data_IF_535249321730
#
_entry.id   IF_535249321730
#
_cell.length_a   1.000
_cell.length_b   1.000
_cell.length_c   1.000
_cell.angle_alpha   90.00
_cell.angle_beta   90.00
_cell.angle_gamma   90.00
#
_symmetry.space_group_name_H-M   'P 1'
#
loop_
_entity.id
_entity.type
_entity.pdbx_description
1 polymer ?
#
# COMPACT_ATOMS: atom_id res chain seq x y z
N UNK A 1 5.92 3.19 -6.28
CA UNK A 1 6.85 1.75 -6.98
C UNK A 1 6.83 0.49 -6.09
N UNK A 2 6.02 -0.35 -6.73
CA UNK A 2 5.80 -1.96 -5.99
C UNK A 2 6.62 -2.46 -5.71
N UNK A 3 8.12 -2.04 -5.93
CA UNK A 3 9.36 -2.34 -5.78
C UNK A 3 10.63 -1.10 -5.45
N UNK A 4 10.54 -1.10 -4.15
CA UNK A 4 11.38 0.67 -4.80
C UNK A 4 12.73 0.19 -4.24
N UNK A 5 13.22 -1.18 -3.74
CA UNK A 5 14.59 -1.86 -4.11
C UNK A 5 15.05 -1.49 -4.87
N UNK A 6 14.35 -2.13 -6.23
CA UNK A 6 15.20 -1.77 -7.57
C UNK A 6 15.80 -0.52 -8.12
N UNK A 7 14.52 0.40 -7.32
CA UNK A 7 14.91 1.55 -7.73
C UNK A 7 15.92 2.03 -7.51
N UNK A 8 16.03 2.30 -6.26
CA UNK A 8 17.10 2.79 -5.45
C UNK A 8 18.65 1.68 -6.07
N UNK A 9 18.68 0.78 -5.92
CA UNK A 9 20.26 -0.27 -6.62
C UNK A 9 21.00 -0.40 -5.34
N UNK A 10 21.88 -1.14 -5.84
CA UNK A 10 22.86 -1.21 -4.62
C UNK A 10 23.63 -0.39 -4.37
N UNK A 11 23.60 -0.01 -2.76
CA UNK A 11 24.10 1.05 -2.25
C UNK A 11 23.56 2.81 -3.27
N UNK A 12 22.40 2.69 -3.43
CA UNK A 12 21.85 3.98 -3.99
C UNK A 12 22.37 4.57 -5.52
N UNK A 13 23.05 3.48 -6.04
CA UNK A 13 23.74 3.95 -7.61
C UNK A 13 22.57 3.99 -8.57
N UNK A 14 21.97 3.32 -9.02
CA UNK A 14 20.63 3.82 -9.80
C UNK A 14 20.13 4.77 -9.56
N UNK A 15 19.56 5.13 -8.35
CA UNK A 15 18.86 6.44 -7.80
C UNK A 15 20.01 7.60 -8.03
N UNK A 16 21.21 7.63 -8.29
CA UNK A 16 22.09 8.16 -8.31
C UNK A 16 22.27 8.47 -9.62
N UNK A 17 22.21 7.56 -10.85
CA UNK A 17 22.04 7.73 -12.23
C UNK A 17 21.01 8.54 -12.62
N UNK A 18 20.05 8.05 -12.08
CA UNK A 18 18.08 9.01 -12.51
C UNK A 18 18.82 10.31 -12.09
N UNK A 19 19.11 10.79 -10.95
CA UNK A 19 19.22 12.02 -10.47
C UNK A 19 20.54 12.66 -11.90
N UNK A 20 21.07 12.23 -12.09
CA UNK A 20 21.78 12.80 -13.11
C UNK A 20 21.20 12.94 -14.32
N UNK A 21 20.81 12.18 -14.55
CA UNK A 21 19.90 11.84 -16.10
C UNK A 21 18.72 13.02 -16.01
N UNK A 22 18.17 12.76 -14.81
CA UNK A 22 16.86 14.65 -14.64
C UNK A 22 17.52 15.56 -14.62
N UNK A 23 18.86 16.15 -14.02
CA UNK A 23 19.71 17.29 -13.83
C UNK A 23 20.43 17.31 -15.48
N UNK A 24 20.86 16.59 -16.07
CA UNK A 24 20.71 16.83 -17.52
C UNK A 24 19.78 17.66 -18.26
N UNK A 25 18.77 16.39 -17.87
CA UNK A 25 17.46 16.87 -18.69
C UNK A 25 17.25 18.40 -18.50
N UNK A 26 16.92 19.06 -17.01
CA UNK A 26 16.48 19.71 -16.51
C UNK A 26 16.67 21.34 -16.29
N UNK A 27 18.47 21.17 -16.30
CA UNK A 27 19.34 22.17 -16.24
C UNK A 27 19.58 22.58 -14.41
N UNK A 28 18.86 21.81 -13.59
CA UNK A 28 18.59 22.26 -12.17
C UNK A 28 18.70 21.01 -10.84
N UNK A 29 19.47 21.44 -10.10
CA UNK A 29 19.40 20.71 -9.39
C UNK A 29 17.58 19.91 -8.99
N UNK A 30 17.53 18.74 -9.02
CA UNK A 30 16.67 17.89 -8.91
C UNK A 30 17.05 16.32 -7.15
N UNK A 31 15.88 17.19 -6.32
CA UNK A 31 15.63 15.81 -5.12
C UNK A 31 14.41 14.78 -5.83
N UNK A 32 15.33 13.46 -5.30
CA UNK A 32 14.19 12.63 -6.05
C UNK A 32 13.64 11.53 -4.72
N UNK A 33 12.71 11.45 -4.67
CA UNK A 33 11.76 10.61 -3.82
C UNK A 33 11.36 9.87 -3.74
N UNK A 34 11.49 8.33 -3.58
CA UNK A 34 10.39 7.30 -3.46
C UNK A 34 9.17 6.94 -2.86
N UNK A 35 8.43 6.77 -3.23
CA UNK A 35 7.52 6.01 -2.62
C UNK A 35 6.98 5.24 -2.98
N UNK A 36 6.75 4.05 -2.03
CA UNK A 36 6.38 3.14 -2.01
C UNK A 36 5.02 2.67 -1.95
N UNK A 37 4.51 1.56 -2.70
CA UNK A 37 3.27 1.21 -2.81
C UNK A 37 3.39 -0.09 -1.73
N UNK A 38 2.25 0.19 -1.16
CA UNK A 38 2.47 -0.89 0.25
C UNK A 38 1.68 -2.02 -0.42
N UNK A 39 0.64 -1.63 -1.17
CA UNK A 39 -0.21 -3.24 -1.80
C UNK A 39 0.17 -2.60 -3.50
N UNK A 40 0.81 -3.17 -4.22
CA UNK A 40 0.44 -3.28 -5.48
C UNK A 40 -0.53 -3.83 -6.34
N UNK A 41 -0.76 -5.04 -5.76
CA UNK A 41 -2.24 -5.94 -6.54
C UNK A 41 -3.79 -4.57 -6.15
N UNK A 42 -3.47 -4.26 -5.39
CA UNK A 42 -4.80 -2.82 -4.84
C UNK A 42 -4.18 -1.80 -5.88
N UNK A 43 -3.01 -0.91 -6.46
CA UNK A 43 -2.99 -0.33 -7.92
C UNK A 43 -3.25 -0.54 -9.09
N UNK A 44 -4.56 0.30 -9.62
CA UNK A 44 -5.02 0.23 -10.85
C UNK A 44 -3.60 -0.09 -12.01
N UNK A 45 -2.77 0.70 -12.17
CA UNK A 45 -1.77 1.55 -13.27
C UNK A 45 -0.88 0.16 -12.79
N UNK A 46 -0.47 -0.30 -11.51
CA UNK A 46 0.12 -1.64 -11.63
C UNK A 46 -0.17 -2.57 -11.99
N UNK A 47 -1.21 -3.46 -11.72
CA UNK A 47 -2.25 -4.11 -12.44
C UNK A 47 -2.34 -3.97 -13.84
N UNK A 48 -2.73 -2.86 -14.34
CA UNK A 48 -2.73 -3.06 -16.07
C UNK A 48 -1.13 -2.93 -16.73
N UNK A 49 -0.12 -2.58 -15.80
CA UNK A 49 0.87 -2.75 -16.61
C UNK A 49 1.44 -4.08 -16.54
N UNK A 50 1.13 -5.09 -15.35
CA UNK A 50 0.98 -6.36 -15.30
C UNK A 50 0.75 -7.47 -16.35
N UNK A 51 -0.61 -6.87 -16.55
CA UNK A 51 -1.14 -7.37 -17.72
C UNK A 51 -0.58 -6.80 -19.18
N UNK A 52 -0.05 -5.75 -19.11
CA UNK A 52 0.31 -5.59 -20.73
C UNK A 52 1.97 -6.17 -20.64
N UNK A 53 3.00 -6.50 -19.82
CA UNK A 53 3.68 -6.80 -20.02
C UNK A 53 3.77 -8.72 -20.11
N UNK A 54 2.34 -9.42 -19.74
CA UNK A 54 2.17 -10.29 -19.77
C UNK A 54 1.86 -10.63 -21.20
N UNK A 55 1.18 -9.78 -21.66
CA UNK A 55 0.59 -9.96 -23.32
C UNK A 55 1.55 -10.22 -24.17
N UNK A 56 2.88 -8.62 -24.20
CA UNK A 56 4.30 -8.83 -24.90
C UNK A 56 5.13 -10.16 -24.53
N UNK A 57 4.76 -10.57 -23.63
CA UNK A 57 5.05 -11.83 -23.02
C UNK A 57 4.64 -13.38 -23.93
N UNK A 58 3.73 -12.76 -24.57
CA UNK A 58 2.45 -14.03 -25.30
C UNK A 58 1.92 -14.95 -24.58
N UNK A 59 1.49 -14.35 -23.24
CA UNK A 59 0.67 -15.16 -22.52
C UNK A 59 -1.04 -14.91 -23.00
N UNK A 60 -2.10 -15.67 -23.12
CA UNK A 60 -2.80 -15.79 -23.59
C UNK A 60 -4.14 -14.91 -22.16
N UNK A 61 -4.19 -13.67 -23.17
CA UNK A 61 -5.12 -12.82 -22.62
C UNK A 61 -6.38 -13.29 -21.98
N UNK A 62 -7.11 -13.95 -22.00
CA UNK A 62 -8.09 -14.52 -20.97
C UNK A 62 -7.26 -15.05 -19.63
N UNK A 63 -5.87 -15.78 -19.66
CA UNK A 63 -5.33 -16.21 -18.70
C UNK A 63 -5.08 -15.00 -18.07
N UNK A 64 -4.49 -13.88 -18.82
CA UNK A 64 -3.82 -12.65 -17.97
C UNK A 64 -5.23 -11.78 -17.23
N UNK A 65 -6.17 -11.61 -17.91
CA UNK A 65 -6.93 -10.77 -17.42
C UNK A 65 -8.09 -11.37 -16.13
N UNK A 66 -7.88 -12.90 -15.96
CA UNK A 66 -8.89 -13.81 -14.87
C UNK A 66 -7.70 -14.10 -13.73
N UNK A 67 -6.28 -13.80 -13.86
CA UNK A 67 -5.80 -14.26 -12.88
C UNK A 67 -5.35 -12.82 -12.27
N UNK A 68 -5.56 -11.59 -13.25
CA UNK A 68 -5.42 -9.99 -12.67
C UNK A 68 -6.23 -10.03 -11.77
N UNK A 69 -7.41 -10.27 -12.12
CA UNK A 69 -8.67 -10.20 -11.17
C UNK A 69 -9.01 -11.12 -10.13
N UNK A 70 -8.25 -12.19 -10.43
CA UNK A 70 -8.38 -12.92 -9.20
C UNK A 70 -6.95 -12.48 -7.99
N UNK A 71 -5.70 -12.06 -8.40
CA UNK A 71 -4.97 -11.94 -7.34
C UNK A 71 -5.65 -10.59 -6.62
N UNK A 72 -6.02 -9.17 -7.65
CA UNK A 72 -6.79 -8.37 -7.11
C UNK A 72 -8.10 -8.08 -5.38
N UNK A 73 -8.59 -9.23 -6.11
CA UNK A 73 -9.61 -9.88 -5.16
C UNK A 73 -9.13 -10.34 -3.55
N UNK A 74 -8.10 -11.16 -3.87
CA UNK A 74 -7.49 -11.65 -2.86
C UNK A 74 -6.22 -10.81 -1.87
N UNK A 75 -6.12 -9.33 -2.79
CA UNK A 75 -5.73 -8.10 -1.79
C UNK A 75 -6.50 -7.80 -0.95
N UNK A 76 -8.05 -7.88 -1.25
CA UNK A 76 -8.72 -7.22 -0.35
C UNK A 76 -10.05 -6.15 -1.57
N UNK A 77 -10.05 -6.07 -2.58
CA UNK A 77 -10.59 -5.27 -3.73
C UNK A 77 -11.90 -6.07 -3.67
N UNK A 78 -13.13 -4.70 -3.03
CA UNK A 78 -14.57 -5.22 -3.03
C UNK A 78 -14.90 -5.38 -4.64
N UNK A 79 -13.99 -5.02 -5.66
CA UNK A 79 -14.58 -5.11 -7.09
C UNK A 79 -13.26 -4.78 -8.62
N UNK A 80 -13.29 -5.37 -9.05
CA UNK A 80 -12.59 -5.18 -10.27
C UNK A 80 -13.18 -5.88 -11.46
N UNK A 81 -12.85 -4.26 -12.13
CA UNK A 81 -13.17 -4.78 -14.20
C UNK A 81 -11.81 -4.66 -14.66
N UNK A 82 -11.52 -5.62 -15.25
CA UNK A 82 -10.27 -5.69 -16.47
C UNK A 82 -11.07 -5.57 -18.00
N UNK A 83 -10.54 -4.47 -18.62
CA UNK A 83 -10.75 -4.54 -20.30
C UNK A 83 -9.66 -4.64 -21.01
N UNK A 84 -9.43 -5.43 -22.26
CA UNK A 84 -8.86 -5.10 -23.19
C UNK A 84 -9.28 -5.14 -24.61
N UNK A 85 -8.83 -4.01 -25.24
CA UNK A 85 -8.68 -3.86 -26.62
C UNK A 85 -8.03 -4.12 -27.41
N UNK A 86 -7.90 -4.19 -28.65
CA UNK A 86 -6.90 -4.20 -29.76
C UNK A 86 -7.39 -5.84 -30.17
N UNK A 87 -5.89 -6.39 -31.17
CA UNK A 87 -5.86 -7.16 -31.67
C UNK A 87 -5.66 -8.43 -30.79
N UNK A 88 -6.58 -9.49 -29.86
CA UNK A 88 -6.54 -10.09 -28.86
C UNK A 88 -5.85 -11.29 -29.33
N UNK A 89 -4.75 -11.44 -28.86
CA UNK A 89 -4.49 -12.54 -29.38
C UNK A 89 -4.15 -13.00 -31.09
N UNK A 90 -3.74 -11.74 -31.46
CA UNK A 90 -3.36 -12.22 -33.15
C UNK A 90 -4.57 -12.00 -33.95
N UNK A 91 -5.31 -11.95 -33.47
CA UNK A 91 -6.34 -11.86 -34.01
C UNK A 91 -6.82 -10.90 -35.53
N UNK A 92 -7.13 -11.27 -36.23
CA UNK A 92 -7.25 -9.98 -37.71
C UNK A 92 -8.01 -9.10 -37.50
N UNK A 93 -9.24 -8.86 -36.99
CA UNK A 93 -9.86 -8.22 -36.61
C UNK A 93 -9.97 -7.80 -35.03
N UNK A 94 -9.60 -6.08 -34.56
CA UNK A 94 -9.54 -5.98 -32.97
C UNK A 94 -11.02 -6.19 -32.66
N UNK A 95 -11.09 -6.43 -30.98
CA UNK A 95 -11.70 -6.65 -30.33
C UNK A 95 -11.40 -6.41 -29.02
N UNK A 96 -13.01 -6.03 -28.21
CA UNK A 96 -12.98 -5.50 -26.54
C UNK A 96 -13.71 -6.78 -26.15
N UNK A 97 -12.56 -7.33 -25.22
CA UNK A 97 -13.20 -8.02 -24.19
C UNK A 97 -13.17 -7.49 -22.76
N UNK A 98 -13.80 -7.81 -21.54
CA UNK A 98 -14.12 -7.26 -20.02
C UNK A 98 -13.89 -8.47 -19.44
N UNK A 99 -13.78 -8.44 -18.14
CA UNK A 99 -14.14 -9.54 -17.16
C UNK A 99 -14.42 -8.25 -15.97
N UNK A 100 -15.54 -8.56 -15.35
CA UNK A 100 -15.97 -8.09 -14.23
C UNK A 100 -16.18 -9.15 -12.85
N UNK A 101 -15.78 -9.15 -11.51
CA UNK A 101 -16.02 -9.20 -10.27
C UNK A 101 -16.51 -8.91 -9.42
N UNK A 102 -16.87 -9.00 -8.64
CA UNK A 102 -17.78 -8.14 -7.68
C UNK A 102 -18.57 -6.76 -8.17
N UNK A 103 -18.18 -5.56 -7.08
CA UNK A 103 -18.94 -4.48 -7.12
C UNK A 103 -18.03 -3.30 -8.07
N UNK A 104 -18.66 -2.48 -8.99
CA UNK A 104 -17.72 -1.38 -9.53
C UNK A 104 -18.76 -0.33 -9.87
N UNK A 105 -19.13 0.49 -9.20
CA UNK A 105 -20.42 1.31 -9.29
C UNK A 105 -19.66 2.86 -10.08
N UNK A 106 -19.78 3.29 -11.30
CA UNK A 106 -19.23 4.15 -12.15
C UNK A 106 -20.01 5.51 -12.00
N UNK A 107 -21.09 5.14 -11.54
CA UNK A 107 -21.86 6.32 -11.47
C UNK A 107 -22.11 6.81 -9.89
N UNK A 108 -20.61 6.49 -8.74
CA UNK A 108 -21.04 6.67 -7.42
C UNK A 108 -19.64 7.35 -7.22
N UNK A 109 -19.74 8.78 -7.42
CA UNK A 109 -18.93 9.67 -6.94
C UNK A 109 -18.35 9.15 -5.26
N UNK A 110 -18.87 8.43 -4.35
CA UNK A 110 -18.71 8.50 -3.58
C UNK A 110 -17.24 7.39 -3.47
N UNK A 111 -17.24 6.46 -3.91
CA UNK A 111 -16.36 5.73 -4.43
C UNK A 111 -15.40 5.71 -5.08
N UNK A 112 -14.29 5.14 -4.05
CA UNK A 112 -13.06 4.67 -4.40
C UNK A 112 -12.67 4.20 -5.53
N UNK A 113 -12.94 4.75 -6.62
CA UNK A 113 -12.31 3.56 -7.92
C UNK A 113 -11.31 4.29 -8.16
N UNK A 114 -10.03 3.36 -8.15
CA UNK A 114 -8.59 3.73 -8.67
C UNK A 114 -8.50 3.18 -10.34
N UNK A 115 -8.27 4.12 -11.34
CA UNK A 115 -8.06 3.32 -13.08
C UNK A 115 -6.69 3.77 -13.44
N UNK A 116 -6.39 2.55 -14.35
CA UNK A 116 -5.06 2.53 -14.68
C UNK A 116 -5.31 2.27 -16.17
N UNK A 117 -4.83 2.74 -17.09
CA UNK A 117 -4.15 2.44 -18.23
C UNK A 117 -2.82 1.75 -18.54
N UNK A 118 -3.01 1.01 -19.07
CA UNK A 118 -0.94 0.51 -19.95
C UNK A 118 -1.84 0.01 -21.80
N UNK A 119 -0.49 0.24 -22.38
CA UNK A 119 -0.78 -0.11 -23.78
C UNK A 119 0.38 -1.11 -23.90
N UNK A 120 0.15 -2.60 -24.26
CA UNK A 120 1.04 -3.49 -24.63
C UNK A 120 1.99 -3.63 -26.41
N UNK A 121 2.72 -3.38 -26.16
CA UNK A 121 3.56 -3.09 -27.67
C UNK A 121 3.45 -5.46 -28.16
N UNK A 122 3.19 -5.62 -28.95
CA UNK A 122 2.41 -7.11 -29.38
C UNK A 122 3.10 -6.83 -30.73
N UNK A 123 3.39 -8.22 -31.64
CA UNK A 123 4.13 -8.29 -32.68
C UNK A 123 3.14 -7.93 -34.06
N UNK A 124 1.92 -7.72 -33.89
CA UNK A 124 0.42 -7.88 -34.53
C UNK A 124 0.21 -6.26 -34.38
N UNK A 125 0.04 -5.69 -33.67
CA UNK A 125 -0.41 -4.24 -33.00
C UNK A 125 -0.01 -3.95 -31.90
N UNK A 126 -0.49 -2.53 -31.48
CA UNK A 126 -1.11 -2.14 -29.99
C UNK A 126 -2.24 -2.85 -29.07
N UNK A 127 -2.46 -3.32 -27.70
CA UNK A 127 -3.35 -4.01 -27.06
C UNK A 127 -3.80 -2.47 -25.51
N UNK A 128 -4.38 -2.10 -26.22
CA UNK A 128 -4.62 -1.21 -24.58
C UNK A 128 -5.18 -1.84 -23.92
N UNK A 129 -5.03 -2.01 -22.45
CA UNK A 129 -5.49 -2.43 -20.92
C UNK A 129 -6.19 -1.46 -20.27
N UNK A 130 -7.26 -1.86 -19.70
CA UNK A 130 -7.96 -1.02 -18.79
C UNK A 130 -8.62 -1.11 -17.79
N UNK A 131 -8.06 -1.46 -17.01
CA UNK A 131 -8.53 -1.37 -15.70
C UNK A 131 -9.19 -0.78 -14.49
N UNK A 132 -10.11 -0.97 -13.55
CA UNK A 132 -10.41 -0.12 -12.76
C UNK A 132 -10.88 -0.89 -11.58
N UNK A 133 -10.18 -0.50 -10.31
CA UNK A 133 -10.08 -1.18 -8.59
C UNK A 133 -11.33 -0.44 -7.90
N UNK A 134 -11.93 -1.15 -7.65
CA UNK A 134 -13.30 -0.52 -6.51
C UNK A 134 -12.49 -0.98 -5.00
N UNK A 135 -12.30 0.10 -4.49
CA UNK A 135 -11.44 -0.59 -2.69
C UNK A 135 -12.31 -0.24 -1.80
N UNK A 136 -13.73 0.13 -2.18
CA UNK A 136 -14.53 0.40 -1.21
C UNK A 136 -15.15 1.99 -1.09
N UNK A 137 -16.41 2.26 -0.47
CA UNK A 137 -17.01 3.79 -0.62
C UNK A 137 -15.81 4.29 0.48
N UNK A 138 -15.61 5.81 -0.06
CA UNK A 138 -14.88 7.16 1.21
C UNK A 138 -15.95 7.42 1.65
N UNK A 139 -16.15 6.86 3.09
CA UNK A 139 -17.20 7.44 4.34
C UNK A 139 -15.88 8.72 4.24
N UNK A 140 -16.26 9.85 3.74
CA UNK A 140 -15.70 11.29 4.35
C UNK A 140 -16.05 11.28 5.67
N UNK A 141 -15.08 11.30 7.22
CA UNK A 141 -15.28 11.26 8.15
C UNK A 141 -15.22 12.66 8.41
N UNK A 142 -16.08 13.08 8.32
CA UNK A 142 -16.44 14.90 8.35
C UNK A 142 -15.69 15.69 9.20
N UNK A 143 -15.24 14.95 10.34
CA UNK A 143 -14.45 15.67 11.26
C UNK A 143 -12.92 15.57 11.24
N UNK A 144 -12.38 14.44 10.41
CA UNK A 144 -10.68 14.30 11.06
C UNK A 144 -9.86 15.26 9.71
N UNK A 145 -10.47 15.19 8.54
CA UNK A 145 -9.44 15.80 7.45
C UNK A 145 -9.65 17.38 7.39
N UNK A 146 -11.10 18.02 7.66
CA UNK A 146 -11.49 19.11 7.39
C UNK A 146 -10.60 19.34 8.83
N UNK A 147 -10.53 19.06 10.12
CA UNK A 147 -9.82 19.30 11.47
C UNK A 147 -8.08 19.54 11.04
N UNK A 148 -7.56 18.40 10.55
CA UNK A 148 -6.19 18.65 9.85
C UNK A 148 -6.02 19.90 9.05
N UNK A 149 -7.27 19.88 8.15
CA UNK A 149 -6.46 21.38 7.08
C UNK A 149 -6.72 22.32 7.98
N UNK A 150 -7.96 22.64 8.59
CA UNK A 150 -8.28 23.81 9.44
C UNK A 150 -6.83 24.23 10.63
N UNK A 151 -6.61 22.72 10.97
CA UNK A 151 -5.27 23.46 11.77
C UNK A 151 -4.20 23.71 11.35
N UNK A 152 -4.10 23.21 9.83
CA UNK A 152 -3.11 23.68 9.32
C UNK A 152 -2.79 25.06 8.81
N UNK A 153 -3.96 25.37 8.14
CA UNK A 153 -4.71 26.89 7.54
C UNK A 153 -4.53 27.39 9.08
N UNK A 154 -4.67 27.16 9.74
CA UNK A 154 -4.94 28.27 11.63
C UNK A 154 -3.67 28.18 11.59
N UNK A 155 -2.52 27.10 11.53
CA UNK A 155 -1.02 27.47 11.80
C UNK A 155 -0.18 28.74 10.86
N UNK A 156 -0.73 28.38 9.79
CA UNK A 156 0.25 29.37 8.35
C UNK A 156 -0.55 30.78 8.52
N UNK A 157 -1.69 30.91 8.84
CA UNK A 157 -2.10 32.20 9.04
C UNK A 157 -1.86 33.13 10.52
N UNK A 158 -1.38 32.10 11.71
CA UNK A 158 -1.36 33.03 12.45
C UNK A 158 -2.03 33.29 14.29
N UNK A 159 -3.43 32.36 13.35
CA UNK A 159 -4.86 33.39 14.19
C UNK A 159 -4.08 32.63 15.43
N UNK A 160 -4.69 33.03 16.35
CA UNK A 160 -4.76 33.50 17.62
C UNK A 160 -4.76 31.49 18.32
N UNK A 161 -4.12 31.39 18.95
CA UNK A 161 -3.59 29.88 20.03
C UNK A 161 -5.06 29.77 20.99
N UNK A 162 -5.65 29.01 20.58
CA UNK A 162 -6.63 28.94 21.61
C UNK A 162 -5.96 28.14 23.40
N UNK A 163 -5.94 29.84 23.92
CA UNK A 163 -5.12 29.81 25.72
C UNK A 163 -6.16 29.29 25.78
N UNK A 164 -5.47 27.97 26.49
CA UNK A 164 -6.85 26.97 27.01
C UNK A 164 -7.12 27.32 28.42
N UNK A 165 -8.40 28.08 28.59
CA UNK A 165 -9.02 29.27 29.44
C UNK A 165 -8.26 28.05 30.65
N UNK A 166 -7.32 28.82 31.60
CA UNK A 166 -7.12 27.60 32.94
C UNK A 166 -8.32 27.80 33.41
N UNK A 167 -9.06 26.18 33.46
CA UNK A 167 -10.62 26.37 34.43
C UNK A 167 -9.95 27.27 35.86
N UNK A 168 -10.50 28.05 35.91
CA UNK A 168 -11.00 28.79 37.45
C UNK A 168 -10.51 27.73 38.31
N UNK A 169 -9.83 27.88 39.76
CA UNK A 169 -9.90 27.11 40.55
C UNK A 169 -11.19 26.77 41.30
N UNK A 170 -12.05 27.50 41.39
CA UNK A 170 -13.41 27.27 41.57
C UNK A 170 -13.68 25.83 40.90
N UNK A 171 -14.18 25.78 39.73
CA UNK A 171 -14.39 24.56 39.15
C UNK A 171 -13.49 23.62 38.46
N UNK A 172 -11.83 23.80 39.11
CA UNK A 172 -11.49 22.38 39.65
C UNK A 172 -11.51 21.83 40.84
N UNK A 173 -11.88 22.74 42.09
CA UNK A 173 -12.53 22.09 43.13
C UNK A 173 -13.73 21.62 43.13
N UNK A 174 -14.30 22.44 42.11
CA UNK A 174 -15.93 21.61 41.92
C UNK A 174 -15.73 19.61 41.20
N UNK A 175 -14.93 19.84 40.55
CA UNK A 175 -14.55 18.57 39.94
C UNK A 175 -13.81 17.73 40.59
N UNK A 176 -12.97 17.99 41.60
CA UNK A 176 -12.44 17.01 42.99
C UNK A 176 -13.60 16.91 43.61
N UNK A 177 -15.02 17.61 43.96
CA UNK A 177 -15.66 17.54 44.96
C UNK A 177 -16.75 16.28 44.44
N UNK A 178 -16.56 15.96 43.50
CA UNK A 178 -17.77 14.88 42.94
C UNK A 178 -19.14 15.36 42.72
N UNK A 179 -19.56 16.54 42.53
CA UNK A 179 -20.70 17.06 42.69
C UNK A 179 -20.99 16.88 41.23
N UNK A 180 -22.68 15.61 41.36
CA UNK A 180 -23.33 15.35 40.49
C UNK A 180 -24.57 16.85 40.00
N UNK A 181 -23.73 17.00 38.71
CA UNK A 181 -24.68 18.24 38.22
C UNK A 181 -25.71 17.53 37.99
N UNK A 182 -27.33 18.21 39.04
CA UNK A 182 -28.58 17.60 37.91
C UNK A 182 -28.78 18.38 36.77
N UNK A 183 -28.31 17.45 35.58
CA UNK A 183 -29.08 17.99 34.02
C UNK A 183 -30.66 18.12 34.27
N UNK A 184 -31.04 19.34 34.35
CA UNK A 184 -32.38 19.48 33.86
C UNK A 184 -32.21 19.53 32.36
N UNK A 185 -33.16 18.55 32.21
CA UNK A 185 -33.51 18.48 30.85
C UNK A 185 -34.46 19.33 30.43
N UNK A 186 -34.61 20.66 29.77
CA UNK A 186 -35.24 21.15 28.70
C UNK A 186 -35.78 20.26 27.96
N UNK A 187 -37.29 19.76 27.88
CA UNK A 187 -38.05 19.78 26.66
C UNK A 187 -39.02 20.26 26.18
N UNK A 188 -38.79 21.12 25.82
CA UNK A 188 -40.45 22.12 25.23
C UNK A 188 -41.47 21.28 25.63
N UNK A 189 -42.56 22.19 25.61
CA UNK A 189 -44.04 21.81 25.45
C UNK A 189 -44.73 20.71 25.78
N UNK A 190 -45.71 21.68 26.93
CA UNK A 190 -46.93 21.10 26.77
C UNK A 190 -47.17 21.31 28.55
N UNK A 191 -47.73 22.50 28.67
CA UNK A 191 -48.77 22.13 30.24
C UNK A 191 -49.86 21.22 30.59
N UNK A 192 -49.91 20.64 30.77
CA UNK A 192 -50.55 19.80 31.74
C UNK A 192 -50.00 19.16 33.10
N UNK A 193 -51.30 19.79 33.88
CA UNK A 193 -51.62 19.49 34.98
C UNK A 193 -51.84 18.18 35.37
N UNK A 194 -51.45 17.51 35.85
CA UNK A 194 -52.67 16.37 36.40
C UNK A 194 -52.03 15.76 37.33
N UNK A 195 -52.50 15.73 38.32
CA UNK A 195 -51.85 15.47 39.76
C UNK A 195 -52.70 13.73 39.84
N UNK A 196 -51.58 12.47 39.62
CA UNK A 196 -52.30 11.10 40.58
C UNK A 196 -51.48 10.55 40.34
N UNK A 197 -50.95 9.25 41.15
CA UNK A 197 -50.69 8.36 41.85
C UNK A 197 -48.87 8.03 41.58
N UNK A 198 -48.26 8.00 42.16
CA UNK A 198 -48.19 6.66 43.13
C UNK A 198 -47.43 5.33 42.06
N UNK A 199 -46.60 4.59 42.78
CA UNK A 199 -45.84 3.92 42.55
C UNK A 199 -44.40 3.55 41.31
N UNK A 200 -43.92 2.93 42.42
CA UNK A 200 -42.21 2.65 42.28
C UNK A 200 -42.91 1.01 41.25
N UNK A 201 -42.15 1.25 39.95
CA UNK A 201 -41.74 0.12 39.39
C UNK A 201 -40.28 -0.13 38.55
N UNK A 202 -40.02 -1.12 39.22
CA UNK A 202 -38.27 -2.09 39.25
C UNK A 202 -38.74 -2.04 37.59
N UNK A 203 -37.07 -2.68 36.66
CA UNK A 203 -36.60 -3.71 36.06
C UNK A 203 -37.46 -3.46 34.73
N UNK A 204 -36.57 -2.92 34.26
CA UNK A 204 -36.99 -2.84 32.15
C UNK A 204 -35.96 -4.11 32.12
N UNK A 205 -36.30 -5.42 31.77
CA UNK A 205 -35.23 -6.26 31.42
C UNK A 205 -35.50 -6.33 30.15
N UNK A 206 -33.96 -6.68 29.35
CA UNK A 206 -33.84 -6.63 27.58
C UNK A 206 -33.43 -7.99 27.80
N UNK A 207 -34.05 -8.15 26.83
CA UNK A 207 -33.64 -10.20 26.30
C UNK A 207 -32.71 -9.94 24.94
N UNK A 208 -31.62 -10.94 25.42
CA UNK A 208 -30.61 -11.68 24.19
C UNK A 208 -30.83 -12.91 24.02
N UNK A 209 -30.94 -13.44 23.13
CA UNK A 209 -31.48 -14.61 22.55
C UNK A 209 -30.76 -15.91 23.11
N UNK A 210 -31.22 -17.05 23.47
CA UNK A 210 -30.73 -17.97 23.83
C UNK A 210 -31.19 -19.00 24.99
N UNK A 211 -32.70 -19.06 25.29
CA UNK A 211 -33.14 -19.87 26.29
C UNK A 211 -32.91 -20.86 27.31
N UNK A 212 -32.56 -20.50 28.28
CA UNK A 212 -32.48 -21.10 29.78
C UNK A 212 -32.18 -19.34 30.95
N UNK A 213 -32.56 -19.59 31.32
CA UNK A 213 -32.94 -18.34 32.68
C UNK A 213 -31.92 -18.87 33.61
N UNK A 214 -31.01 -18.22 34.05
CA UNK A 214 -29.92 -18.52 34.95
C UNK A 214 -30.22 -17.05 35.61
N UNK A 215 -29.46 -16.74 36.88
CA UNK A 215 -29.70 -15.89 37.44
C UNK A 215 -28.14 -14.82 37.10
N UNK A 216 -27.96 -13.64 37.65
CA UNK A 216 -27.16 -12.31 37.01
C UNK A 216 -25.72 -12.79 38.00
N UNK A 217 -25.78 -13.53 39.10
CA UNK A 217 -24.80 -14.00 39.62
C UNK A 217 -24.30 -15.49 38.93
N UNK A 218 -24.95 -16.55 38.48
CA UNK A 218 -24.57 -17.75 37.75
C UNK A 218 -23.87 -17.07 36.67
N UNK A 219 -24.69 -16.43 35.70
CA UNK A 219 -23.82 -15.85 34.53
C UNK A 219 -22.63 -15.89 34.33
N UNK A 220 -22.36 -14.55 35.39
CA UNK A 220 -20.87 -14.32 35.53
C UNK A 220 -19.73 -15.31 35.67
N UNK A 221 -20.26 -15.95 36.74
CA UNK A 221 -19.41 -17.63 37.35
C UNK A 221 -19.45 -18.26 35.56
N UNK A 222 -20.52 -18.30 35.04
CA UNK A 222 -20.27 -19.01 33.24
C UNK A 222 -19.02 -18.62 32.42
N UNK A 223 -19.14 -17.18 32.87
CA UNK A 223 -18.53 -16.46 31.90
C UNK A 223 -16.88 -16.43 32.70
N UNK A 224 -16.63 -16.45 33.55
CA UNK A 224 -15.28 -16.76 34.07
C UNK A 224 -14.59 -17.95 33.88
N UNK A 225 -15.42 -18.76 34.49
CA UNK A 225 -15.18 -20.16 33.91
C UNK A 225 -14.55 -20.37 32.38
N UNK A 226 -15.84 -19.48 31.57
CA UNK A 226 -15.30 -19.84 30.09
C UNK A 226 -14.03 -19.03 29.22
N UNK A 227 -13.99 -17.80 30.31
CA UNK A 227 -12.95 -17.09 29.95
C UNK A 227 -11.28 -17.79 30.64
N UNK A 228 -11.25 -18.56 31.56
CA UNK A 228 -10.22 -19.83 32.28
C UNK A 228 -9.98 -20.68 31.17
N UNK A 229 -11.08 -21.11 30.91
CA UNK A 229 -10.92 -22.22 29.74
C UNK A 229 -10.40 -21.56 28.12
N UNK A 230 -10.72 -20.76 27.82
CA UNK A 230 -10.43 -19.88 26.83
C UNK A 230 -8.69 -19.63 27.09
N UNK A 231 -7.96 -19.01 27.97
CA UNK A 231 -7.02 -18.52 28.64
C UNK A 231 -6.02 -19.83 28.53
N UNK A 232 -6.88 -21.28 29.49
CA UNK A 232 -6.03 -22.01 29.29
C UNK A 232 -5.37 -23.18 27.82
N UNK A 233 -6.60 -22.83 26.33
CA UNK A 233 -6.16 -22.80 25.21
C UNK A 233 -5.19 -22.47 24.77
N UNK A 234 -5.45 -20.71 24.98
CA UNK A 234 -4.19 -19.64 24.48
C UNK A 234 -2.98 -19.90 25.13
N UNK A 235 -2.89 -20.77 26.37
CA UNK A 235 -1.27 -21.03 26.80
C UNK A 235 -1.02 -22.12 26.42
N UNK A 236 -1.60 -23.01 26.09
CA UNK A 236 -1.30 -24.51 25.20
C UNK A 236 -1.02 -24.08 23.72
N UNK A 237 -1.48 -23.34 23.15
CA UNK A 237 -0.69 -22.83 21.46
C UNK A 237 0.59 -21.79 22.17
N UNK A 238 0.44 -21.06 22.70
CA UNK A 238 2.00 -20.55 22.98
C UNK A 238 3.07 -21.16 23.14
N UNK A 239 3.17 -22.54 23.87
CA UNK A 239 3.65 -23.39 24.23
C UNK A 239 4.18 -24.43 23.49
N UNK A 240 3.57 -24.85 22.10
CA UNK A 240 3.72 -25.52 21.04
C UNK A 240 4.47 -24.43 20.07
N UNK A 241 4.31 -23.26 20.05
CA UNK A 241 4.83 -22.32 19.63
C UNK A 241 6.58 -21.85 19.80
N UNK A 242 7.14 -22.09 21.09
CA UNK A 242 8.17 -22.23 22.30
C UNK A 242 8.73 -23.49 21.87
N UNK A 243 8.48 -24.19 21.52
CA UNK A 243 9.09 -25.72 21.17
C UNK A 243 9.50 -25.67 20.02
N UNK A 244 9.32 -25.04 19.10
CA UNK A 244 9.83 -25.29 17.03
C UNK A 244 10.99 -24.33 17.39
N UNK A 245 11.15 -23.69 18.48
CA UNK A 245 12.67 -22.24 18.25
C UNK A 245 13.79 -22.91 18.67
N UNK A 246 13.69 -24.00 19.71
CA UNK A 246 14.84 -24.56 20.46
C UNK A 246 15.27 -25.98 20.18
N UNK A 247 15.83 -26.11 18.71
CA UNK A 247 16.55 -26.91 18.25
C UNK A 247 17.46 -26.59 17.04
N UNK A 248 18.49 -26.17 17.18
CA UNK A 248 20.32 -25.78 16.37
C UNK A 248 21.11 -25.96 17.22
N UNK A 249 21.89 -26.30 17.59
CA UNK A 249 23.31 -25.60 18.55
C UNK A 249 24.22 -25.25 17.17
N UNK A 250 24.72 -24.19 16.93
CA UNK A 250 25.78 -24.00 16.59
C UNK A 250 26.73 -23.47 17.20
N UNK A 251 27.66 -24.20 17.62
CA UNK A 251 29.01 -24.26 18.21
C UNK A 251 30.48 -24.19 16.97
N UNK A 252 30.61 -23.01 16.89
CA UNK A 252 32.31 -22.97 16.28
C UNK A 252 32.52 -21.34 16.66
N UNK A 253 33.80 -21.74 17.72
CA UNK A 253 34.45 -20.71 18.30
C UNK A 253 35.93 -19.84 17.13
N UNK A 254 35.72 -19.12 17.44
CA UNK A 254 36.90 -18.23 16.72
C UNK A 254 38.09 -17.61 17.33
N UNK A 255 39.03 -18.46 17.82
CA UNK A 255 39.94 -17.91 18.64
C UNK A 255 41.09 -17.33 17.74
N UNK A 256 41.14 -15.90 18.13
CA UNK A 256 42.01 -14.70 17.49
C UNK A 256 43.65 -15.32 18.18
N UNK A 257 44.71 -15.74 16.98
CA UNK A 257 45.77 -15.12 17.11
C UNK A 257 47.16 -14.71 15.62
N UNK A 258 47.11 -14.10 15.87
CA UNK A 258 48.00 -13.27 14.85
C UNK A 258 49.48 -14.51 14.75
N UNK A 259 49.50 -14.07 13.45
CA UNK A 259 50.99 -14.73 12.42
C UNK A 259 51.12 -13.66 11.95
N UNK A 260 52.39 -12.99 12.18
CA UNK A 260 53.57 -12.19 11.72
C UNK A 260 53.67 -12.73 9.65
N UNK A 261 53.46 -11.97 8.56
CA UNK A 261 54.60 -11.97 8.08
C UNK A 261 54.77 -10.32 7.20
N UNK A 262 55.75 -9.89 7.49
CA UNK A 262 56.70 -8.98 7.24
C UNK A 262 57.12 -9.49 5.42
N UNK A 263 56.73 -8.36 4.60
CA UNK A 263 57.96 -7.80 2.99
C UNK A 263 58.15 -9.20 2.53
N UNK A 264 57.55 -9.57 1.29
CA UNK A 264 58.52 -8.79 0.10
C UNK A 264 57.30 -8.71 -1.33
N UNK A 265 58.21 -8.16 -2.12
CA UNK A 265 57.67 -7.61 -3.55
C UNK A 265 56.76 -6.76 -3.82
N UNK A 266 57.22 -5.42 -4.15
CA UNK A 266 56.60 -4.55 -4.83
C UNK A 266 57.30 -5.30 -6.35
N UNK A 267 56.03 -5.41 -7.17
CA UNK A 267 56.27 -5.85 -8.36
C UNK A 267 55.04 -6.81 -8.91
N UNK A 268 53.64 -5.96 -9.13
CA UNK A 268 52.66 -6.22 -10.02
C UNK A 268 51.67 -5.23 -10.16
N UNK A 269 51.98 -4.08 -10.37
CA UNK A 269 51.05 -3.13 -10.88
C UNK A 269 51.10 -2.76 -11.84
N UNK A 270 52.14 -3.48 -12.95
CA UNK A 270 52.00 -2.61 -14.16
C UNK A 270 52.25 -3.61 -15.74
N UNK A 271 51.32 -4.51 -15.46
CA UNK A 271 51.11 -5.43 -16.82
C UNK A 271 49.60 -5.71 -17.02
N UNK A 272 48.56 -4.96 -17.01
CA UNK A 272 47.15 -5.31 -17.12
C UNK A 272 46.53 -3.99 -18.32
N UNK A 273 47.13 -3.03 -18.76
CA UNK A 273 46.58 -2.10 -19.54
C UNK A 273 47.52 -1.27 -20.59
N UNK A 274 47.24 -2.92 -21.86
CA UNK A 274 47.99 -2.10 -23.05
C UNK A 274 47.47 -3.40 -23.54
N UNK A 275 46.08 -3.68 -24.03
CA UNK A 275 45.38 -4.76 -25.49
C UNK A 275 44.32 -4.68 -25.70
N UNK A 276 43.50 -3.43 -25.94
CA UNK A 276 42.57 -3.34 -26.24
C UNK A 276 42.28 -2.28 -27.61
N UNK A 277 43.03 -1.17 -28.32
CA UNK A 277 43.35 -0.47 -28.73
C UNK A 277 43.82 0.04 -30.10
N UNK A 278 43.13 -1.04 -31.06
CA UNK A 278 43.45 -1.10 -32.48
C UNK A 278 43.11 -2.05 -33.90
N UNK A 279 41.60 -1.88 -33.82
CA UNK A 279 40.70 -2.33 -34.47
C UNK A 279 39.38 -1.88 -34.77
N UNK A 280 39.29 -0.37 -35.37
CA UNK A 280 38.45 0.31 -36.56
C UNK A 280 39.31 1.72 -37.05
N UNK A 281 39.61 1.47 -37.36
CA UNK A 281 39.80 2.83 -38.75
C UNK A 281 40.80 1.69 -40.45
N UNK A 282 39.92 0.91 -40.91
CA UNK A 282 39.97 0.81 -42.12
C UNK A 282 38.63 0.24 -43.36
N UNK A 283 37.93 0.96 -43.49
CA UNK A 283 37.20 0.78 -44.23
C UNK A 283 36.36 2.47 -44.58
N UNK A 284 36.98 3.20 -45.52
CA UNK A 284 36.47 4.28 -45.79
C UNK A 284 36.20 5.56 -46.36
N UNK A 285 36.39 5.46 -48.07
CA UNK A 285 36.86 6.56 -49.07
C UNK A 285 38.38 6.75 -49.39
N UNK A 286 38.38 6.41 -51.00
CA UNK A 286 39.06 7.05 -51.37
C UNK A 286 38.62 6.88 -53.04
N UNK A 287 37.49 8.27 -53.58
CA UNK A 287 37.65 8.21 -54.37
C UNK A 287 38.58 8.29 -55.51
N UNK A 288 38.86 8.09 -56.77
CA UNK A 288 39.97 8.56 -58.11
C UNK A 288 39.27 7.66 -59.09
N UNK A 289 38.84 8.68 -60.06
CA UNK A 289 38.88 8.12 -61.70
C UNK A 289 40.58 8.48 -61.80
N UNK A 290 40.46 7.79 -63.06
CA UNK A 290 40.59 8.35 -64.68
C UNK A 290 40.40 7.54 -65.43
N UNK A 291 39.95 8.78 -66.65
CA UNK A 291 39.76 8.52 -68.18
C UNK A 291 40.68 7.33 -68.62
N UNK A 292 40.19 6.73 -69.61
CA UNK A 292 40.27 6.18 -70.81
C UNK A 292 39.48 5.49 -71.72
N UNK A 293 39.02 6.06 -72.84
CA UNK A 293 39.25 6.16 -73.72
C UNK A 293 39.23 4.99 -75.08
N UNK A 294 38.84 4.83 -76.52
CA UNK A 294 39.06 3.49 -77.20
C UNK A 294 37.68 2.57 -77.14
N UNK A 295 37.12 2.21 -78.06
CA UNK A 295 36.90 2.55 -79.50
C UNK A 295 36.46 0.93 -79.64
N UNK A 296 35.47 0.44 -80.91
CA UNK A 296 34.62 -0.60 -81.24
C UNK A 296 34.04 -1.68 -80.52
#
# INVERSE_FOLDING_TARGET
TGRPGVVIGRGGSEAERMRSGLEKISGRRVKFNVIEVHNPELDATLLARSVADQLEGRVSFRRAMKRTVSTALKAGAEGVRVQASGRLGGADMGRREWYLEGRVPLHTLRADIDYGEATASTTVGAIGVKVWVYKGDIMRRAGASIGKAAAEARMATGGPAERERRKSVKSRAEAAAGGKEKRIIEAGGGKRVVEAGGGKRSGRLIEAGGGKKVTAAEAEVELEEAREAVAADASAEIQDAGSKIQAEPASAEITDQGSSITDDSAADVAAMAADEAAEDTANGSEEAAPTDSEEE
#
